data_IF_131219888686
#
_entry.id   IF_131219888686
#
_cell.length_a   1.000
_cell.length_b   1.000
_cell.length_c   1.000
_cell.angle_alpha   90.00
_cell.angle_beta   90.00
_cell.angle_gamma   90.00
#
_symmetry.space_group_name_H-M   'P 1'
#
loop_
_entity.id
_entity.type
_entity.pdbx_description
1 polymer ?
#
# COMPACT_ATOMS: atom_id res chain seq x y z
N UNK A 1 12.98 19.51 -21.91
CA UNK A 1 11.77 19.48 -21.14
C UNK A 1 10.12 20.58 -21.66
N UNK A 2 9.46 19.79 -21.99
CA UNK A 2 8.12 19.93 -22.94
C UNK A 2 7.52 21.04 -21.56
N UNK A 3 7.01 22.08 -21.71
CA UNK A 3 6.01 23.18 -20.71
C UNK A 3 5.08 22.25 -20.25
N UNK A 4 5.18 22.26 -18.62
CA UNK A 4 4.35 21.47 -17.87
C UNK A 4 2.96 22.77 -17.35
N UNK A 5 1.85 22.42 -17.71
CA UNK A 5 1.10 23.44 -18.30
C UNK A 5 -0.47 22.52 -17.25
N UNK A 6 -1.07 23.79 -16.83
CA UNK A 6 -2.10 23.28 -15.74
C UNK A 6 -2.81 22.05 -16.86
N UNK A 7 -3.67 21.30 -16.33
CA UNK A 7 -4.77 20.46 -16.65
C UNK A 7 -6.37 20.60 -15.76
N UNK A 8 -7.25 19.82 -16.91
CA UNK A 8 -8.44 20.05 -15.87
C UNK A 8 -8.50 19.25 -15.17
N UNK A 9 -9.10 18.97 -13.60
CA UNK A 9 -8.78 17.83 -12.98
C UNK A 9 -9.64 18.00 -11.90
N UNK A 10 -10.40 17.59 -11.79
CA UNK A 10 -11.47 17.56 -10.48
C UNK A 10 -12.23 18.98 -10.65
N UNK A 11 -12.88 19.43 -11.81
CA UNK A 11 -13.24 20.65 -12.05
C UNK A 11 -12.81 21.97 -12.17
N UNK A 12 -11.22 21.62 -11.88
CA UNK A 12 -10.72 22.49 -11.59
C UNK A 12 -9.11 22.77 -12.58
N UNK A 13 -8.13 23.76 -12.71
CA UNK A 13 -7.66 23.99 -13.45
C UNK A 13 -5.61 23.66 -12.57
N UNK A 14 -5.29 22.45 -12.46
CA UNK A 14 -4.10 22.10 -11.63
C UNK A 14 -3.05 21.76 -12.00
N UNK A 15 -1.50 21.77 -11.38
CA UNK A 15 -0.49 21.15 -12.17
C UNK A 15 -0.67 19.86 -12.05
N UNK A 16 -0.34 18.80 -13.39
CA UNK A 16 -0.43 17.72 -13.59
C UNK A 16 0.09 16.46 -12.79
N UNK A 17 1.03 17.49 -11.17
CA UNK A 17 1.47 16.63 -10.40
C UNK A 17 1.07 16.35 -9.15
N UNK A 18 0.63 15.12 -8.86
CA UNK A 18 0.09 13.92 -7.68
C UNK A 18 0.79 14.02 -6.86
N UNK A 19 0.61 14.27 -5.51
CA UNK A 19 1.46 13.17 -4.61
C UNK A 19 0.64 12.03 -4.20
N UNK A 20 1.28 10.38 -4.35
CA UNK A 20 0.40 9.34 -3.99
C UNK A 20 0.42 8.93 -2.48
N UNK A 21 -0.54 8.57 -2.49
CA UNK A 21 -1.30 8.12 -0.76
C UNK A 21 -0.38 7.17 -0.68
N UNK A 22 0.30 6.97 0.88
CA UNK A 22 0.89 6.08 1.66
C UNK A 22 0.57 5.69 2.60
N UNK A 23 -0.33 4.22 2.73
CA UNK A 23 -0.75 3.81 4.34
C UNK A 23 0.80 2.95 4.79
N UNK A 24 0.61 2.40 6.06
CA UNK A 24 -0.12 3.47 6.75
C UNK A 24 0.46 5.05 7.67
N UNK A 25 -0.20 5.44 7.56
CA UNK A 25 0.13 7.37 8.08
C UNK A 25 1.13 7.79 7.17
N UNK A 26 1.94 7.26 6.44
CA UNK A 26 2.83 7.90 5.54
C UNK A 26 2.64 9.00 5.28
N UNK A 27 1.54 9.29 4.23
CA UNK A 27 0.81 10.42 3.93
C UNK A 27 0.31 11.25 4.46
N UNK A 28 0.90 12.39 5.22
CA UNK A 28 0.17 13.24 6.38
C UNK A 28 -0.63 14.09 5.56
N UNK A 29 -0.79 14.92 6.40
CA UNK A 29 -1.79 16.09 6.40
C UNK A 29 -0.76 17.11 6.13
N UNK A 30 0.24 17.36 6.51
CA UNK A 30 1.45 18.24 6.36
C UNK A 30 2.06 17.98 4.66
N UNK A 31 2.31 16.77 4.73
CA UNK A 31 3.14 16.94 3.19
C UNK A 31 1.97 16.98 2.33
N UNK A 32 0.86 16.41 2.28
CA UNK A 32 -0.68 17.12 1.55
C UNK A 32 -0.95 18.13 1.09
N UNK A 33 -0.84 19.13 2.32
CA UNK A 33 -1.32 20.25 2.04
C UNK A 33 -0.19 21.01 1.55
N UNK A 34 1.23 20.76 1.97
CA UNK A 34 1.81 21.38 1.37
C UNK A 34 2.09 21.21 -0.55
N UNK A 35 1.85 19.85 -0.91
CA UNK A 35 1.47 19.59 -2.33
C UNK A 35 0.35 20.39 -2.99
N UNK A 36 -0.58 20.60 -2.13
CA UNK A 36 -1.48 20.94 -2.61
C UNK A 36 -1.70 22.72 -2.71
N UNK A 37 -0.71 23.00 -1.93
CA UNK A 37 -0.37 24.61 -1.83
C UNK A 37 0.86 25.06 -2.80
N UNK A 38 1.18 24.21 -3.30
CA UNK A 38 1.91 24.04 -4.32
C UNK A 38 1.57 24.06 -6.01
N UNK A 39 0.14 23.58 -6.18
CA UNK A 39 -0.94 24.13 -7.22
C UNK A 39 -0.89 22.26 -7.45
N UNK A 40 0.20 21.54 -7.21
CA UNK A 40 -0.59 20.25 -7.42
C UNK A 40 -1.86 19.43 -6.69
N UNK A 41 -1.79 18.33 -6.74
CA UNK A 41 -2.56 17.36 -6.06
C UNK A 41 -2.31 16.89 -4.66
N UNK A 42 -2.37 16.97 -3.29
CA UNK A 42 -1.86 17.02 -2.23
C UNK A 42 -2.69 15.22 -1.72
N UNK A 43 -2.26 14.48 -1.35
CA UNK A 43 -3.13 13.17 -0.65
C UNK A 43 -2.71 13.04 0.28
N UNK A 44 -3.60 13.03 1.64
CA UNK A 44 -3.32 11.86 2.80
C UNK A 44 -3.67 10.55 2.81
N UNK A 45 -3.32 9.92 3.67
CA UNK A 45 -3.56 8.33 3.63
C UNK A 45 -4.67 8.30 4.81
N UNK A 46 -5.65 7.43 4.37
CA UNK A 46 -6.85 7.39 5.33
C UNK A 46 -6.82 5.70 5.74
N UNK A 47 -5.66 5.27 5.60
CA UNK A 47 -5.64 3.81 6.34
C UNK A 47 -4.80 4.07 7.30
N UNK A 48 -5.11 3.95 8.65
CA UNK A 48 -5.42 3.85 9.76
C UNK A 48 -3.93 5.46 10.38
N UNK A 49 -4.93 6.29 10.02
CA UNK A 49 -3.80 7.73 9.95
C UNK A 49 -3.43 7.93 11.27
N UNK A 50 -3.20 8.40 11.68
CA UNK A 50 -2.47 9.24 12.87
C UNK A 50 -3.26 10.26 13.45
N UNK A 51 -3.95 10.41 14.67
CA UNK A 51 -4.40 11.69 15.20
C UNK A 51 -3.53 12.19 16.10
N UNK A 52 -3.48 13.65 16.73
CA UNK A 52 -3.05 14.18 17.53
C UNK A 52 -3.34 14.52 19.32
N UNK A 53 -2.52 14.64 20.27
CA UNK A 53 -3.45 15.19 21.32
C UNK A 53 -2.92 17.03 21.32
N UNK A 54 -3.49 17.38 22.46
CA UNK A 54 -3.36 18.70 22.20
C UNK A 54 -2.49 19.71 22.33
N UNK A 55 -1.13 18.31 22.46
CA UNK A 55 0.23 19.40 22.50
C UNK A 55 0.58 18.89 20.98
N UNK A 56 0.30 18.06 19.98
CA UNK A 56 0.49 18.23 18.95
C UNK A 56 1.51 16.26 18.79
N UNK A 57 1.19 15.98 20.03
CA UNK A 57 1.73 15.02 19.22
C UNK A 57 0.90 13.71 19.12
N UNK A 58 1.45 12.45 18.21
CA UNK A 58 0.53 11.68 17.94
C UNK A 58 -0.16 10.18 19.17
N UNK A 59 -1.14 10.28 19.04
CA UNK A 59 -2.17 9.18 19.54
C UNK A 59 -1.72 8.04 19.62
N UNK A 60 -0.83 7.61 19.84
CA UNK A 60 -0.33 5.84 19.90
C UNK A 60 -1.58 5.00 19.72
N UNK A 61 -1.91 4.48 18.74
CA UNK A 61 -3.42 3.19 18.69
C UNK A 61 -2.90 1.99 19.61
N UNK A 62 -3.99 2.01 20.38
CA UNK A 62 -3.87 0.86 21.49
C UNK A 62 -5.04 0.46 21.68
N UNK A 63 -5.29 -1.16 21.23
CA UNK A 63 -6.07 -1.97 21.33
C UNK A 63 -6.45 -2.61 22.68
N UNK A 64 -7.61 -2.47 23.22
CA UNK A 64 -8.17 -3.13 24.35
C UNK A 64 -8.96 -4.26 24.21
N UNK A 65 -9.81 -4.42 22.99
CA UNK A 65 -10.89 -5.11 22.72
C UNK A 65 -10.12 -6.34 23.09
N UNK A 66 -11.17 -6.78 23.83
CA UNK A 66 -11.22 -8.87 24.31
C UNK A 66 -11.25 -9.80 22.79
N UNK A 67 -12.68 -9.35 22.15
CA UNK A 67 -13.05 -10.15 21.19
C UNK A 67 -12.45 -9.25 19.29
N UNK A 68 -12.16 -10.17 18.66
CA UNK A 68 -12.03 -9.69 17.38
C UNK A 68 -13.21 -8.51 16.98
N UNK A 69 -13.99 -8.30 17.19
CA UNK A 69 -14.83 -7.18 16.86
C UNK A 69 -14.57 -6.07 18.08
N UNK A 70 -14.17 -6.36 19.07
CA UNK A 70 -14.35 -5.06 19.82
C UNK A 70 -12.77 -4.12 19.35
N UNK A 71 -11.63 -4.78 18.64
CA UNK A 71 -10.33 -4.44 18.27
C UNK A 71 -11.29 -3.60 16.64
N UNK A 72 -12.01 -4.47 16.40
CA UNK A 72 -11.95 -3.93 14.87
C UNK A 72 -12.43 -2.45 14.91
N UNK A 73 -14.18 -2.34 16.02
CA UNK A 73 -14.36 -1.17 16.58
C UNK A 73 -13.53 -0.49 16.60
N UNK A 74 -12.66 -0.46 17.79
CA UNK A 74 -11.38 0.70 17.84
C UNK A 74 -10.57 1.13 16.67
N UNK A 75 -10.12 0.03 15.87
CA UNK A 75 -9.39 0.04 14.60
C UNK A 75 -9.87 1.19 14.30
N UNK A 76 -11.45 1.05 13.58
CA UNK A 76 -12.53 2.00 12.90
C UNK A 76 -12.53 2.98 13.28
N UNK A 77 -12.60 3.15 14.39
CA UNK A 77 -12.89 4.56 15.22
C UNK A 77 -11.16 5.55 15.58
N UNK A 78 -10.19 5.04 15.59
CA UNK A 78 -9.05 5.31 15.13
C UNK A 78 -8.71 5.91 13.93
N UNK A 79 -9.36 4.91 13.31
CA UNK A 79 -9.26 5.47 11.52
C UNK A 79 -10.16 6.46 11.06
N UNK A 80 -11.13 6.54 11.43
CA UNK A 80 -11.90 8.01 11.71
C UNK A 80 -11.32 9.27 11.95
N UNK A 81 -11.00 9.59 13.47
CA UNK A 81 -10.41 10.30 14.84
C UNK A 81 -9.22 10.56 13.49
N UNK A 82 -8.35 9.60 13.23
CA UNK A 82 -6.57 10.05 11.95
C UNK A 82 -7.34 10.81 11.02
N UNK A 83 -8.29 10.10 10.06
CA UNK A 83 -8.30 10.82 8.95
C UNK A 83 -8.97 12.56 9.02
N UNK A 84 -9.74 12.55 10.03
CA UNK A 84 -10.13 13.78 10.43
C UNK A 84 -9.12 14.59 10.69
N UNK A 85 -7.87 14.29 11.31
CA UNK A 85 -7.01 14.84 11.88
C UNK A 85 -6.21 16.08 10.93
N UNK A 86 -5.43 14.47 9.91
CA UNK A 86 -5.02 14.65 8.50
C UNK A 86 -5.54 15.60 7.54
N UNK A 87 -7.53 15.76 7.64
CA UNK A 87 -8.15 16.79 6.55
C UNK A 87 -8.09 18.04 6.87
N UNK A 88 -8.04 18.03 8.14
CA UNK A 88 -7.95 19.54 9.14
C UNK A 88 -6.50 20.24 8.15
N UNK A 89 -5.70 19.45 9.19
CA UNK A 89 -3.70 19.81 8.50
C UNK A 89 -3.35 20.34 7.20
N UNK A 90 -4.25 19.34 6.58
CA UNK A 90 -3.98 19.22 4.83
C UNK A 90 -4.80 20.80 4.25
N UNK A 91 -5.79 20.85 5.19
CA UNK A 91 -6.59 22.29 4.38
C UNK A 91 -6.25 23.09 5.24
N UNK A 92 -5.62 23.67 6.50
CA UNK A 92 -5.00 24.47 6.92
C UNK A 92 -3.36 25.08 5.96
N UNK A 93 -2.93 23.96 5.87
CA UNK A 93 -1.23 24.39 4.86
C UNK A 93 -1.81 24.42 3.40
N UNK A 94 -2.63 23.90 2.85
CA UNK A 94 -3.06 23.93 1.14
C UNK A 94 -4.14 25.05 0.94
N UNK A 95 -4.30 26.02 2.06
CA UNK A 95 -5.32 26.79 1.78
C UNK A 95 -6.59 26.48 1.08
N UNK A 96 -7.46 27.74 1.33
CA UNK A 96 -8.79 27.33 0.49
C UNK A 96 -9.01 27.12 -1.21
N UNK A 97 -7.95 27.32 -1.92
CA UNK A 97 -7.84 26.54 -3.62
C UNK A 97 -7.27 25.42 -3.52
N UNK A 98 -6.40 25.01 -2.51
CA UNK A 98 -6.11 24.33 -2.92
C UNK A 98 -6.71 22.66 -2.59
N UNK A 99 -5.82 21.11 -3.33
CA UNK A 99 -6.87 20.54 -3.78
C UNK A 99 -6.20 19.39 -2.75
N UNK A 100 -6.81 18.71 -1.84
CA UNK A 100 -6.32 17.69 -1.31
C UNK A 100 -7.56 16.77 -1.14
N UNK A 101 -6.57 15.31 -1.74
CA UNK A 101 -7.53 14.38 -1.42
C UNK A 101 -6.91 13.06 -0.48
N UNK A 102 -7.88 12.09 0.04
CA UNK A 102 -7.62 11.18 0.74
C UNK A 102 -7.56 9.48 -0.04
N UNK A 103 -6.32 9.26 0.21
CA UNK A 103 -6.22 7.77 -0.18
C UNK A 103 -6.85 7.15 0.64
N UNK A 104 -7.76 6.04 0.75
CA UNK A 104 -8.25 4.54 1.28
C UNK A 104 -7.99 3.24 -0.04
N UNK A 105 -8.08 2.54 0.84
CA UNK A 105 -7.33 0.92 0.21
C UNK A 105 -9.11 0.40 0.25
N UNK A 106 -9.90 0.11 -0.85
CA UNK A 106 -10.93 -1.05 -0.70
C UNK A 106 -10.88 -2.21 0.47
N UNK A 107 -9.72 -2.90 -0.12
CA UNK A 107 -9.49 -4.13 0.67
C UNK A 107 -8.68 -4.03 2.71
N UNK A 108 -8.89 -2.88 2.69
CA UNK A 108 -8.95 -2.56 4.53
C UNK A 108 -9.90 -2.99 5.16
N UNK A 109 -9.73 -3.30 6.36
CA UNK A 109 -10.87 -3.48 7.43
C UNK A 109 -11.85 -1.81 7.71
N UNK A 110 -12.92 -2.18 7.35
CA UNK A 110 -14.03 -1.03 7.72
C UNK A 110 -13.82 -0.27 6.63
N UNK A 111 -13.45 -0.13 5.45
CA UNK A 111 -12.66 1.21 4.31
C UNK A 111 -14.11 2.07 4.22
N UNK A 112 -15.37 1.14 4.16
CA UNK A 112 -16.47 1.75 3.94
C UNK A 112 -16.58 3.09 5.18
N UNK A 113 -16.96 2.65 6.11
CA UNK A 113 -17.30 3.11 7.60
C UNK A 113 -16.08 4.20 7.79
N UNK A 114 -14.64 3.69 8.01
CA UNK A 114 -13.48 4.70 7.78
C UNK A 114 -13.83 6.24 6.91
N UNK A 115 -14.27 5.71 5.86
CA UNK A 115 -14.61 6.84 4.53
C UNK A 115 -15.77 8.08 4.52
N UNK A 116 -16.74 6.97 4.99
CA UNK A 116 -17.86 7.83 5.15
C UNK A 116 -18.06 8.99 6.76
N UNK A 117 -16.98 8.33 7.50
CA UNK A 117 -17.28 8.94 8.67
C UNK A 117 -16.00 9.90 8.71
N UNK A 118 -14.70 10.11 7.77
CA UNK A 118 -14.15 10.84 7.62
C UNK A 118 -14.81 12.21 6.62
N UNK A 119 -15.63 11.48 5.50
CA UNK A 119 -16.15 12.55 4.73
C UNK A 119 -16.96 13.16 5.38
N UNK A 120 -18.12 12.93 6.47
CA UNK A 120 -18.85 13.33 7.20
C UNK A 120 -18.65 14.17 8.29
N UNK A 121 -17.41 14.23 8.67
CA UNK A 121 -16.78 14.89 9.81
C UNK A 121 -15.64 15.81 9.10
N UNK A 122 -15.46 15.42 7.95
CA UNK A 122 -14.56 16.93 7.25
C UNK A 122 -15.09 17.51 6.29
N UNK A 123 -16.38 17.45 6.00
CA UNK A 123 -17.24 18.08 5.28
C UNK A 123 -16.57 19.37 4.70
N UNK A 124 -16.56 19.15 2.93
CA UNK A 124 -16.00 20.33 2.63
C UNK A 124 -14.65 20.68 2.37
N UNK A 125 -13.61 19.82 3.48
CA UNK A 125 -12.00 19.86 3.57
C UNK A 125 -11.24 19.34 2.61
N UNK A 126 -12.49 17.98 1.53
CA UNK A 126 -11.62 17.03 0.84
C UNK A 126 -12.47 17.09 -0.44
N UNK A 127 -11.21 17.03 -1.13
CA UNK A 127 -12.16 17.54 -2.67
C UNK A 127 -12.32 16.18 -3.10
N UNK A 128 -11.34 15.04 -3.23
CA UNK A 128 -11.28 13.90 -4.12
C UNK A 128 -10.76 12.80 -3.08
N UNK A 129 -11.15 11.63 -3.67
CA UNK A 129 -10.96 10.44 -2.77
C UNK A 129 -10.14 9.09 -4.02
N UNK A 130 -8.83 9.20 -3.87
CA UNK A 130 -8.12 8.06 -4.55
C UNK A 130 -8.62 6.51 -3.94
N UNK A 131 -8.53 5.64 -4.11
CA UNK A 131 -9.24 4.47 -4.00
C UNK A 131 -8.47 3.36 -5.10
N UNK A 132 -7.89 2.66 -4.22
CA UNK A 132 -7.56 1.05 -5.26
C UNK A 132 -7.51 -0.21 -4.27
N UNK A 133 -6.69 -0.75 -4.43
CA UNK A 133 -6.33 -2.23 -3.37
C UNK A 133 -7.86 -3.42 -3.40
N UNK A 134 -8.55 -3.90 -4.53
CA UNK A 134 -9.90 -4.11 -4.78
C UNK A 134 -10.42 -3.71 -5.66
N UNK A 135 -11.45 -3.80 -5.93
CA UNK A 135 -12.44 -3.31 -7.27
C UNK A 135 -13.46 -2.91 -6.33
N UNK A 136 -13.49 -0.96 -5.90
CA UNK A 136 -14.21 -0.12 -4.93
C UNK A 136 -15.88 -0.01 -5.74
N UNK A 137 -16.39 -1.19 -6.47
CA UNK A 137 -17.63 -0.31 -7.12
C UNK A 137 -18.82 0.42 -6.14
N UNK A 138 -18.64 0.61 -5.10
CA UNK A 138 -19.36 1.96 -4.12
C UNK A 138 -18.86 2.93 -3.82
N UNK A 139 -17.39 3.35 -4.59
CA UNK A 139 -16.88 4.63 -4.33
C UNK A 139 -17.49 5.25 -5.02
N UNK A 140 -18.32 5.58 -6.23
CA UNK A 140 -18.80 6.64 -6.90
C UNK A 140 -19.93 6.98 -6.26
N UNK A 141 -20.88 5.86 -6.00
CA UNK A 141 -22.10 6.29 -5.37
C UNK A 141 -21.80 7.07 -3.68
N UNK A 142 -20.69 7.26 -2.88
CA UNK A 142 -20.41 7.37 -2.23
C UNK A 142 -19.98 8.43 -2.74
N UNK A 143 -19.10 8.62 -3.25
CA UNK A 143 -18.49 9.92 -3.76
C UNK A 143 -19.87 11.09 -4.38
N UNK A 144 -20.92 10.49 -4.54
CA UNK A 144 -22.00 11.49 -5.09
C UNK A 144 -22.93 11.64 -3.66
N UNK A 145 -22.69 10.92 -2.59
CA UNK A 145 -23.59 11.09 -1.50
C UNK A 145 -22.71 12.76 -0.91
N UNK A 146 -21.62 13.00 -0.86
CA UNK A 146 -20.73 13.35 0.18
C UNK A 146 -20.28 14.73 -1.27
N UNK A 147 -20.90 14.52 -2.57
CA UNK A 147 -20.21 15.51 -3.77
C UNK A 147 -18.98 15.68 -3.63
N UNK A 148 -17.89 14.67 -3.72
CA UNK A 148 -16.58 14.73 -3.60
C UNK A 148 -16.03 14.39 -5.34
N UNK A 149 -14.95 14.35 -5.33
CA UNK A 149 -14.55 13.95 -6.82
C UNK A 149 -14.17 12.23 -6.56
N UNK A 150 -14.06 11.57 -7.52
CA UNK A 150 -13.37 9.84 -7.35
C UNK A 150 -12.48 9.30 -7.88
N UNK A 151 -11.49 9.12 -7.62
CA UNK A 151 -10.00 8.46 -8.65
C UNK A 151 -9.67 7.43 -8.39
N UNK A 152 -10.24 6.01 -8.99
CA UNK A 152 -10.21 4.87 -8.69
C UNK A 152 -8.78 4.64 -9.40
N UNK A 153 -7.66 3.68 -8.70
CA UNK A 153 -6.63 3.56 -9.02
C UNK A 153 -6.79 1.67 -9.11
N UNK A 154 -6.20 1.71 -10.74
CA UNK A 154 -6.65 0.20 -11.79
C UNK A 154 -4.84 -0.08 -12.17
N UNK A 155 -4.55 -1.37 -12.38
CA UNK A 155 -3.41 -1.98 -12.89
C UNK A 155 -3.60 -2.07 -14.49
N UNK A 156 -4.70 -2.43 -14.95
CA UNK A 156 -5.27 -2.81 -16.47
C UNK A 156 -6.30 -1.86 -16.88
N UNK A 157 -6.64 -1.62 -18.12
CA UNK A 157 -8.23 -1.22 -18.69
C UNK A 157 -8.86 -2.25 -18.31
N UNK A 158 -9.05 -3.25 -18.60
CA UNK A 158 -9.97 -4.38 -18.09
C UNK A 158 -10.75 -4.27 -16.94
N UNK A 159 -9.72 -3.87 -15.31
CA UNK A 159 -9.95 -3.16 -14.40
C UNK A 159 -10.80 -2.38 -14.37
N UNK A 160 -10.32 -1.48 -15.24
CA UNK A 160 -11.44 0.27 -15.07
C UNK A 160 -12.87 -0.10 -15.65
N UNK A 161 -12.55 -1.23 -17.42
CA UNK A 161 -13.97 -1.46 -17.63
C UNK A 161 -15.15 -1.90 -16.66
N UNK A 162 -14.53 -2.98 -15.93
CA UNK A 162 -15.62 -3.80 -14.72
C UNK A 162 -15.98 -2.79 -13.74
N UNK A 163 -15.44 -1.99 -13.16
CA UNK A 163 -15.92 -0.61 -12.32
C UNK A 163 -16.93 0.07 -12.85
N UNK A 164 -16.45 0.59 -14.29
CA UNK A 164 -17.19 1.74 -15.13
C UNK A 164 -18.69 0.44 -15.64
N UNK A 165 -18.98 -0.67 -16.23
CA UNK A 165 -19.94 -0.93 -16.52
C UNK A 165 -20.86 -1.27 -15.58
N UNK A 166 -19.83 -1.45 -13.81
CA UNK A 166 -21.22 -2.16 -13.02
C UNK A 166 -21.40 -1.04 -12.13
N UNK A 167 -20.90 0.45 -12.07
CA UNK A 167 -21.21 1.44 -11.65
C UNK A 167 -20.62 2.39 -11.51
N UNK A 168 -19.62 2.96 -11.69
CA UNK A 168 -19.06 3.87 -12.32
C UNK A 168 -19.82 4.98 -13.51
N UNK A 169 -20.47 4.19 -14.26
CA UNK A 169 -21.31 4.94 -15.41
C UNK A 169 -22.26 5.95 -14.91
N UNK A 170 -22.76 5.24 -13.69
CA UNK A 170 -23.67 6.23 -13.04
C UNK A 170 -23.78 6.86 -12.58
N UNK A 171 -22.40 7.76 -12.39
CA UNK A 171 -21.99 8.60 -11.76
C UNK A 171 -20.56 9.68 -12.43
N UNK A 172 -20.38 9.63 -13.65
CA UNK A 172 -19.61 10.03 -14.31
C UNK A 172 -19.25 11.52 -14.11
N UNK A 173 -20.45 11.96 -13.68
CA UNK A 173 -19.90 13.44 -13.63
C UNK A 173 -18.70 13.69 -12.49
N UNK A 174 -18.42 12.80 -11.62
CA UNK A 174 -17.88 13.14 -10.24
C UNK A 174 -16.10 12.30 -10.66
N UNK A 175 -15.99 12.06 -11.75
CA UNK A 175 -14.67 11.16 -12.01
C UNK A 175 -14.03 12.20 -11.82
N UNK A 176 -12.69 12.30 -11.38
CA UNK A 176 -11.72 13.25 -11.63
C UNK A 176 -10.88 12.99 -12.21
N UNK A 177 -10.48 11.76 -12.53
CA UNK A 177 -8.90 11.11 -12.97
C UNK A 177 -9.20 9.45 -12.70
N UNK A 178 -8.25 9.00 -13.60
CA UNK A 178 -8.23 7.78 -13.34
C UNK A 178 -7.08 7.19 -13.40
N UNK A 179 -6.26 6.65 -11.94
CA UNK A 179 -4.75 6.42 -11.52
C UNK A 179 -4.32 4.92 -12.07
N UNK A 180 -3.47 4.98 -13.19
CA UNK A 180 -3.15 4.19 -13.37
C UNK A 180 -1.49 3.42 -12.36
N UNK A 181 -1.51 2.34 -12.03
CA UNK A 181 -0.78 1.92 -11.25
C UNK A 181 0.09 1.04 -11.76
N UNK A 182 1.65 1.20 -12.21
CA UNK A 182 2.32 0.31 -13.03
C UNK A 182 2.45 -0.76 -11.99
N UNK A 183 2.20 -2.12 -11.95
CA UNK A 183 2.59 -3.39 -11.28
C UNK A 183 3.76 -3.66 -10.84
N UNK A 184 4.55 -3.55 -11.66
CA UNK A 184 6.03 -3.63 -11.63
C UNK A 184 6.76 -2.28 -10.98
N UNK A 185 6.84 -1.17 -11.35
CA UNK A 185 7.51 -0.15 -10.68
C UNK A 185 6.85 0.38 -9.47
N UNK A 186 5.31 0.37 -9.18
CA UNK A 186 5.07 1.43 -8.29
C UNK A 186 5.87 0.22 -6.86
N UNK A 187 5.55 1.48 -5.42
CA UNK A 187 5.55 1.06 -4.18
C UNK A 187 4.54 0.14 -3.77
N UNK A 188 4.75 -0.60 -2.72
CA UNK A 188 3.33 -1.07 -2.02
C UNK A 188 3.10 -2.50 -2.71
N UNK A 189 1.76 -2.24 -2.68
CA UNK A 189 0.40 -3.47 -3.49
C UNK A 189 0.05 -2.52 -4.51
N UNK A 190 1.28 -3.32 -5.69
CA UNK A 190 0.99 -2.72 -7.05
C UNK A 190 -0.17 -3.06 -7.84
N UNK A 191 -0.94 -4.24 -7.35
CA UNK A 191 -2.07 -4.34 -8.67
C UNK A 191 -1.49 -5.80 -9.88
N UNK A 192 -0.59 -6.27 -9.25
CA UNK A 192 0.14 -7.16 -10.23
C UNK A 192 -1.06 -8.43 -9.72
N UNK A 193 -1.49 -8.85 -11.44
CA UNK A 193 -2.60 -9.69 -11.34
C UNK A 193 -1.90 -11.31 -11.33
N UNK A 194 -2.45 -12.37 -10.77
CA UNK A 194 -2.34 -13.87 -10.77
C UNK A 194 -1.90 -14.12 -12.62
N UNK A 195 -2.44 -13.49 -13.47
CA UNK A 195 -2.21 -14.02 -15.19
C UNK A 195 -0.91 -12.83 -15.09
N UNK A 196 -0.76 -12.24 -14.74
CA UNK A 196 1.17 -10.87 -15.16
C UNK A 196 2.10 -12.11 -14.57
N UNK A 197 3.24 -12.11 -15.11
CA UNK A 197 4.42 -12.74 -14.81
C UNK A 197 5.33 -11.63 -13.83
N UNK A 198 5.35 -11.39 -12.48
CA UNK A 198 6.64 -10.95 -12.24
C UNK A 198 8.00 -10.40 -12.76
N UNK A 199 8.11 -11.55 -13.00
CA UNK A 199 9.68 -11.22 -14.04
C UNK A 199 9.47 -10.73 -15.37
N UNK A 200 8.65 -10.80 -15.83
CA UNK A 200 8.60 -9.62 -17.26
C UNK A 200 7.61 -8.58 -17.51
N UNK A 201 8.04 -7.20 -16.94
CA UNK A 201 7.59 -5.92 -17.04
C UNK A 201 6.86 -5.58 -18.23
N UNK A 202 6.25 -5.42 -18.22
CA UNK A 202 5.14 -4.45 -19.70
C UNK A 202 5.60 -3.15 -19.65
N UNK A 203 5.95 -2.58 -21.10
CA UNK A 203 6.12 -0.96 -21.45
C UNK A 203 4.65 -0.34 -20.32
N UNK A 204 4.62 0.77 -19.44
CA UNK A 204 3.96 1.43 -19.15
C UNK A 204 3.22 2.19 -20.01
N UNK A 205 3.80 2.70 -21.17
CA UNK A 205 3.27 2.94 -22.53
C UNK A 205 1.59 2.32 -23.12
N UNK A 206 2.23 1.11 -23.05
CA UNK A 206 1.17 0.06 -23.85
C UNK A 206 -0.12 0.36 -23.17
N UNK A 207 0.13 0.11 -21.70
CA UNK A 207 -0.80 -0.10 -20.75
C UNK A 207 -1.61 0.92 -20.76
N UNK A 208 -1.17 2.09 -20.53
CA UNK A 208 -1.33 3.19 -20.69
C UNK A 208 -2.74 3.51 -21.70
N UNK A 209 -2.31 3.31 -23.26
CA UNK A 209 -2.55 3.49 -24.32
C UNK A 209 -3.93 2.92 -24.53
N UNK A 210 -4.33 1.34 -24.02
CA UNK A 210 -5.22 0.40 -23.62
C UNK A 210 -5.92 0.83 -23.17
N UNK A 211 -5.84 1.60 -21.74
CA UNK A 211 -6.82 2.32 -20.68
C UNK A 211 -7.30 3.30 -21.93
N UNK A 212 -6.57 4.45 -22.40
CA UNK A 212 -7.03 5.40 -22.97
C UNK A 212 -8.38 4.99 -23.78
N UNK A 213 -7.81 4.07 -25.05
CA UNK A 213 -8.68 3.52 -25.90
C UNK A 213 -9.68 3.02 -24.99
N UNK A 214 -10.08 2.30 -24.21
CA UNK A 214 -11.43 2.53 -23.54
C UNK A 214 -11.84 3.34 -22.81
N UNK A 215 -11.33 4.27 -22.45
CA UNK A 215 -11.54 5.21 -21.64
C UNK A 215 -12.90 6.13 -23.16
N UNK A 216 -11.98 6.47 -24.02
CA UNK A 216 -13.05 7.13 -25.02
C UNK A 216 -13.89 6.20 -26.10
N UNK A 217 -13.91 5.12 -25.92
CA UNK A 217 -15.30 4.09 -26.19
C UNK A 217 -16.21 4.73 -24.66
N UNK A 218 -15.70 4.96 -23.72
CA UNK A 218 -17.02 5.37 -23.03
C UNK A 218 -16.82 6.62 -22.72
N UNK A 219 -17.21 7.91 -24.03
CA UNK A 219 -16.94 8.94 -23.77
C UNK A 219 -16.04 9.90 -23.06
N UNK A 220 -14.93 9.23 -22.12
CA UNK A 220 -13.70 9.71 -21.14
C UNK A 220 -12.39 9.98 -22.15
N UNK A 221 -12.80 10.36 -23.08
CA UNK A 221 -11.64 10.81 -23.25
C UNK A 221 -10.73 12.17 -22.90
N UNK A 222 -11.68 12.82 -22.51
CA UNK A 222 -10.84 14.00 -21.79
C UNK A 222 -10.65 14.16 -20.29
N UNK A 223 -11.21 13.07 -19.72
CA UNK A 223 -10.59 12.70 -18.00
C UNK A 223 -9.44 12.06 -18.36
N UNK A 224 -8.84 12.80 -17.20
CA UNK A 224 -7.11 12.31 -16.99
C UNK A 224 -6.81 11.16 -16.44
N UNK A 225 -5.73 10.52 -17.29
CA UNK A 225 -5.05 9.01 -16.76
C UNK A 225 -3.99 10.14 -15.70
N UNK A 226 -3.66 9.54 -14.56
CA UNK A 226 -2.41 9.78 -14.18
C UNK A 226 -1.95 8.65 -13.91
N UNK A 227 -0.74 9.02 -14.42
CA UNK A 227 0.61 7.72 -14.31
C UNK A 227 0.73 7.34 -13.27
N UNK A 228 1.19 6.30 -12.01
CA UNK A 228 1.72 6.16 -10.68
C UNK A 228 2.68 4.64 -11.13
N UNK A 229 3.82 5.09 -10.54
CA UNK A 229 4.86 4.12 -10.38
C UNK A 229 5.86 4.24 -11.54
N UNK A 230 7.02 4.41 -10.80
CA UNK A 230 8.35 4.26 -11.81
C UNK A 230 8.21 5.51 -12.37
N UNK A 231 7.62 7.01 -12.28
CA UNK A 231 7.66 8.70 -12.58
C UNK A 231 8.82 8.92 -11.32
N UNK A 232 9.85 9.68 -11.95
CA UNK A 232 10.95 10.05 -11.43
C UNK A 232 11.57 11.46 -12.05
N UNK A 233 12.20 11.25 -12.62
CA UNK A 233 12.48 12.72 -13.91
C UNK A 233 11.12 12.89 -15.11
N UNK A 234 10.48 14.27 -14.61
CA UNK A 234 9.47 14.52 -15.85
C UNK A 234 10.66 14.35 -17.33
N UNK A 235 11.54 14.68 -17.32
CA UNK A 235 11.85 14.78 -18.26
C UNK A 235 12.23 13.31 -19.25
N UNK A 236 12.12 12.51 -18.85
CA UNK A 236 11.97 10.60 -19.22
C UNK A 236 10.59 10.47 -19.81
N UNK A 237 9.53 11.47 -19.45
CA UNK A 237 8.07 11.56 -19.67
C UNK A 237 7.83 12.24 -20.60
N UNK A 238 8.45 12.92 -21.32
CA UNK A 238 7.88 14.24 -21.96
C UNK A 238 7.15 13.86 -23.23
N UNK A 239 7.47 12.63 -23.80
CA UNK A 239 6.83 12.37 -25.08
C UNK A 239 4.91 12.02 -24.32
N UNK A 240 4.93 11.82 -23.14
CA UNK A 240 3.41 11.58 -22.60
C UNK A 240 2.65 12.86 -22.52
N UNK A 241 3.25 14.03 -22.21
CA UNK A 241 2.70 15.68 -21.97
C UNK A 241 2.88 16.09 -23.39
N UNK A 242 1.54 16.21 -23.61
CA UNK A 242 0.65 16.70 -24.67
C UNK A 242 0.83 15.82 -25.74
N UNK A 243 0.59 14.27 -25.35
CA UNK A 243 0.38 13.90 -26.44
C UNK A 243 -1.08 13.44 -26.70
N UNK A 244 -1.59 13.36 -27.87
CA UNK A 244 -2.68 13.20 -28.35
C UNK A 244 -3.20 11.73 -28.26
N UNK A 245 -2.68 10.81 -28.20
CA UNK A 245 -3.08 9.44 -28.67
C UNK A 245 -3.14 9.31 -26.68
N UNK A 246 -2.31 9.58 -25.75
CA UNK A 246 -2.43 9.58 -24.45
C UNK A 246 -3.60 10.30 -23.79
N UNK A 247 -4.11 11.51 -24.31
CA UNK A 247 -4.98 12.42 -24.04
C UNK A 247 -4.19 12.95 -22.82
N UNK A 248 -5.25 13.96 -21.85
CA UNK A 248 -4.75 14.53 -20.39
C UNK A 248 -4.02 13.13 -19.57
N UNK A 249 -2.57 13.71 -19.86
CA UNK A 249 -1.83 12.94 -18.44
C UNK A 249 -1.66 13.89 -17.33
N UNK A 250 -1.71 13.06 -16.10
CA UNK A 250 -1.20 13.57 -14.65
C UNK A 250 -0.10 12.44 -14.43
N UNK A 251 1.19 13.19 -13.52
CA UNK A 251 1.93 11.87 -12.82
C UNK A 251 2.02 12.29 -11.54
N UNK A 252 2.11 11.04 -10.65
CA UNK A 252 1.50 10.89 -9.26
C UNK A 252 3.36 10.38 -8.99
N UNK A 253 3.52 10.84 -7.90
CA UNK A 253 4.58 10.11 -7.11
C UNK A 253 4.50 9.61 -5.78
N UNK A 254 5.08 8.55 -5.45
CA UNK A 254 4.70 8.00 -4.13
C UNK A 254 6.17 7.52 -3.18
N UNK A 255 7.27 7.54 -3.87
CA UNK A 255 8.54 7.43 -3.35
C UNK A 255 9.37 8.71 -3.01
N UNK A 256 9.28 9.25 -4.20
CA UNK A 256 10.29 10.93 -3.83
C UNK A 256 9.77 11.90 -3.07
N UNK A 257 8.22 12.25 -2.32
CA UNK A 257 7.70 12.48 -1.09
C UNK A 257 8.21 11.60 0.26
N UNK A 258 8.53 10.55 0.50
CA UNK A 258 9.33 9.72 1.42
C UNK A 258 10.37 10.73 2.09
N UNK A 259 11.53 10.72 1.26
CA UNK A 259 12.04 11.96 1.84
C UNK A 259 11.91 13.15 1.66
N UNK A 260 11.30 13.72 2.21
CA UNK A 260 10.85 15.10 2.49
C UNK A 260 10.61 15.53 4.03
N UNK A 261 10.96 16.83 4.17
CA UNK A 261 11.16 17.30 5.46
C UNK A 261 9.62 17.26 6.22
N UNK A 262 8.65 16.88 5.61
CA UNK A 262 7.42 16.77 6.05
C UNK A 262 6.87 15.54 6.43
N UNK A 263 7.31 14.07 5.91
CA UNK A 263 7.23 12.92 5.80
C UNK A 263 7.61 12.56 7.35
N UNK A 264 6.80 11.60 7.90
CA UNK A 264 7.19 11.28 8.94
C UNK A 264 7.90 10.12 9.36
N UNK A 265 8.25 9.69 8.29
CA UNK A 265 9.49 8.61 8.45
C UNK A 265 10.71 8.85 9.12
N UNK A 266 11.15 7.94 9.93
CA UNK A 266 12.76 8.77 10.65
C UNK A 266 13.44 9.19 10.05
N UNK A 267 14.45 9.71 10.37
CA UNK A 267 15.68 10.66 9.39
C UNK A 267 16.93 9.32 8.92
N UNK A 268 16.79 8.00 9.89
CA UNK A 268 16.96 7.26 9.38
C UNK A 268 17.13 6.15 9.05
N UNK A 269 15.68 6.33 8.26
CA UNK A 269 15.22 5.54 7.53
C UNK A 269 15.16 6.80 5.99
N UNK A 270 15.23 7.80 5.98
CA UNK A 270 15.34 9.29 5.01
C UNK A 270 16.79 8.83 4.23
N UNK A 271 17.85 9.14 5.39
CA UNK A 271 18.88 8.46 4.92
C UNK A 271 19.10 7.02 4.22
N UNK A 272 18.91 6.22 4.73
CA UNK A 272 18.83 4.88 4.07
C UNK A 272 18.40 4.23 2.64
N UNK A 273 16.84 5.41 2.82
CA UNK A 273 16.82 5.43 1.10
C UNK A 273 17.63 6.19 0.07
N UNK A 274 18.35 7.15 0.42
CA UNK A 274 19.12 7.96 0.08
C UNK A 274 20.42 6.87 -0.38
N UNK A 275 21.00 5.89 0.12
CA UNK A 275 21.95 5.12 -0.18
C UNK A 275 21.87 3.87 -1.04
N UNK A 276 20.42 3.83 -1.47
CA UNK A 276 19.42 2.88 -2.22
C UNK A 276 20.41 2.32 -4.05
N UNK A 277 20.30 1.55 -4.15
CA UNK A 277 21.19 0.92 -5.21
C UNK A 277 20.35 -0.07 -6.07
N UNK A 278 20.38 0.15 -7.44
CA UNK A 278 19.58 -0.86 -8.27
C UNK A 278 19.51 -2.71 -7.60
N UNK A 279 18.37 -2.75 -7.65
CA UNK A 279 17.61 -3.68 -7.05
C UNK A 279 17.76 -4.29 -5.47
N UNK A 280 18.09 -3.00 -4.94
CA UNK A 280 17.81 -2.93 -3.39
C UNK A 280 16.09 -3.02 -2.81
N UNK A 281 15.15 -2.71 -4.01
CA UNK A 281 13.57 -2.61 -4.03
C UNK A 281 13.16 -3.98 -4.42
N UNK A 282 12.59 -5.16 -4.06
CA UNK A 282 12.27 -6.22 -3.61
C UNK A 282 10.76 -6.51 -4.14
N UNK A 283 9.92 -6.68 -5.42
CA UNK A 283 8.67 -7.41 -5.31
C UNK A 283 8.71 -8.66 -5.17
N UNK A 284 8.10 -8.59 -3.97
CA UNK A 284 7.84 -10.17 -3.36
C UNK A 284 6.13 -10.24 -2.95
N UNK A 285 6.37 -11.71 -2.87
CA UNK A 285 4.62 -12.17 -2.82
C UNK A 285 4.01 -12.96 -1.00
N UNK A 286 4.72 -12.02 0.39
CA UNK A 286 4.56 -12.24 1.05
C UNK A 286 3.83 -11.78 2.52
N UNK A 287 3.22 -10.39 1.41
CA UNK A 287 2.02 -9.84 1.94
C UNK A 287 1.01 -10.20 2.73
N UNK A 288 0.43 -10.43 3.99
CA UNK A 288 -0.81 -10.86 4.20
C UNK A 288 -2.44 -10.54 3.41
N UNK A 289 -2.52 -9.58 2.57
CA UNK A 289 -3.23 -9.45 1.37
C UNK A 289 -3.13 -10.89 0.13
N UNK A 290 -1.95 -11.53 0.45
CA UNK A 290 -2.33 -12.56 -0.45
C UNK A 290 -1.50 -12.00 -2.48
N UNK A 291 -1.36 -10.44 -2.33
CA UNK A 291 -0.89 -10.02 -3.61
C UNK A 291 0.61 -9.66 -3.27
N UNK A 292 1.03 -9.57 -4.41
CA UNK A 292 2.65 -8.95 -4.39
C UNK A 292 3.22 -7.35 -4.40
N UNK A 293 4.27 -6.95 -3.57
CA UNK A 293 4.02 -5.83 -2.83
C UNK A 293 5.75 -5.64 -3.28
N UNK A 294 6.32 -4.06 -3.34
CA UNK A 294 7.34 -3.46 -3.52
C UNK A 294 7.66 -3.19 -2.32
N UNK A 295 9.40 -3.49 -1.92
CA UNK A 295 9.46 -3.09 -0.43
C UNK A 295 11.27 -3.19 -0.68
N UNK A 296 12.04 -2.20 0.24
CA UNK A 296 13.32 -2.27 0.69
C UNK A 296 13.30 -3.54 0.76
N UNK A 297 14.66 -3.91 0.85
CA UNK A 297 15.19 -4.98 1.18
C UNK A 297 16.05 -4.78 2.59
N UNK A 298 15.72 -5.29 3.55
CA UNK A 298 16.22 -5.47 4.61
C UNK A 298 16.11 -6.62 5.31
N UNK A 299 16.94 -6.66 6.64
CA UNK A 299 16.84 -7.75 7.48
C UNK A 299 15.45 -8.41 8.22
N UNK A 300 14.68 -8.18 8.08
CA UNK A 300 13.03 -8.36 7.97
C UNK A 300 11.85 -8.89 7.02
N UNK A 301 12.86 -8.99 5.56
CA UNK A 301 12.49 -9.20 4.05
C UNK A 301 12.98 -10.22 4.12
N UNK A 302 14.46 -10.16 4.35
CA UNK A 302 15.46 -11.03 4.71
C UNK A 302 15.42 -12.96 5.22
N UNK A 303 14.55 -12.60 6.43
CA UNK A 303 14.24 -13.27 7.52
C UNK A 303 12.37 -13.89 6.93
N UNK A 304 11.50 -13.20 5.85
CA UNK A 304 11.00 -13.28 5.87
C UNK A 304 10.62 -14.32 4.38
N UNK A 305 11.55 -14.41 3.64
CA UNK A 305 12.48 -15.37 2.81
C UNK A 305 13.04 -16.44 3.17
N UNK A 306 13.56 -16.57 4.16
CA UNK A 306 14.49 -17.62 4.62
C UNK A 306 13.26 -18.47 6.00
N UNK A 307 12.27 -17.69 5.62
CA UNK A 307 11.36 -18.69 6.64
C UNK A 307 10.31 -19.19 6.13
N UNK A 308 10.10 -18.76 4.76
CA UNK A 308 9.40 -19.29 3.72
C UNK A 308 10.18 -20.40 3.24
N UNK A 309 11.31 -20.31 2.85
CA UNK A 309 12.64 -21.16 2.92
C UNK A 309 12.08 -23.00 3.78
N UNK A 310 12.32 -22.54 4.51
CA UNK A 310 11.67 -23.65 5.34
C UNK A 310 10.86 -23.94 6.17
N UNK A 311 10.14 -24.85 5.06
CA UNK A 311 8.84 -25.52 4.89
C UNK A 311 8.97 -26.79 4.10
N UNK A 312 8.38 -27.66 4.66
CA UNK A 312 7.84 -28.72 4.06
C UNK A 312 6.49 -29.14 4.16
N UNK A 313 6.00 -29.81 2.93
CA UNK A 313 4.60 -30.43 2.70
C UNK A 313 4.93 -32.00 3.87
N UNK A 314 3.71 -31.59 4.58
CA UNK A 314 3.04 -32.96 4.97
C UNK A 314 1.96 -33.71 4.55
N UNK A 315 1.46 -34.98 5.14
CA UNK A 315 0.40 -35.68 5.06
C UNK A 315 -0.03 -36.37 6.62
N UNK A 316 -1.55 -36.30 6.37
CA UNK A 316 -1.87 -36.80 8.22
C UNK A 316 -1.99 -38.80 7.83
N UNK A 317 -1.93 -39.25 6.40
CA UNK A 317 -1.70 -40.68 6.66
C UNK A 317 0.10 -40.63 5.30
N UNK A 318 0.68 -41.63 5.87
CA UNK A 318 1.71 -42.30 5.04
C UNK A 318 1.01 -42.77 3.40
N UNK A 319 1.61 -41.42 2.85
CA UNK A 319 0.75 -41.70 1.18
C UNK A 319 1.37 -41.12 0.31
N UNK A 320 1.85 -41.71 -0.75
CA UNK A 320 3.07 -41.31 -1.96
C UNK A 320 4.29 -41.15 -1.12
N UNK A 321 4.83 -39.96 -1.59
CA UNK A 321 6.60 -39.85 -0.90
C UNK A 321 6.33 -39.49 0.32
N UNK A 322 5.63 -39.28 0.85
CA UNK A 322 5.24 -38.62 2.47
C UNK A 322 5.02 -40.30 3.35
N UNK A 323 6.17 -40.78 3.36
CA UNK A 323 6.55 -42.16 4.43
C UNK A 323 7.15 -42.19 5.64
N UNK A 324 7.81 -40.98 6.07
CA UNK A 324 8.80 -40.76 7.02
C UNK A 324 7.83 -39.99 7.96
N UNK A 325 8.02 -40.72 9.17
CA UNK A 325 7.11 -39.87 10.76
C UNK A 325 7.22 -38.78 11.18
N UNK A 326 6.84 -37.95 11.11
CA UNK A 326 7.68 -36.71 11.95
C UNK A 326 6.32 -36.29 13.48
N UNK A 327 6.71 -36.16 14.48
CA UNK A 327 5.93 -35.53 15.58
C UNK A 327 5.52 -34.12 15.82
N UNK A 328 4.87 -33.64 15.42
CA UNK A 328 4.45 -31.74 15.35
C UNK A 328 3.48 -31.41 17.17
N UNK A 329 4.70 -30.45 17.23
CA UNK A 329 4.35 -29.57 18.51
C UNK A 329 4.58 -30.46 20.04
N UNK A 330 4.00 -30.19 21.15
CA UNK A 330 4.01 -30.57 22.65
C UNK A 330 3.52 -31.73 22.53
N UNK A 331 2.48 -31.92 22.24
CA UNK A 331 1.65 -33.53 22.04
C UNK A 331 2.25 -34.38 20.83
N UNK A 332 3.46 -34.61 19.86
CA UNK A 332 3.99 -34.82 19.19
C UNK A 332 3.00 -35.43 18.18
N UNK A 333 2.30 -34.94 17.79
CA UNK A 333 0.58 -35.25 16.92
C UNK A 333 1.59 -35.80 15.29
N UNK A 334 1.48 -36.78 14.94
CA UNK A 334 2.01 -37.68 13.77
C UNK A 334 1.50 -37.51 12.65
N UNK A 335 2.11 -36.65 12.10
CA UNK A 335 2.09 -36.62 9.82
C UNK A 335 4.14 -37.25 9.65
N UNK A 336 3.23 -37.20 8.24
CA UNK A 336 4.51 -37.93 7.38
C UNK A 336 4.31 -37.17 6.17
N UNK A 337 6.58 -36.71 6.06
CA UNK A 337 7.00 -35.80 5.41
C UNK A 337 7.69 -36.92 4.07
N UNK A 338 8.12 -36.21 3.47
CA UNK A 338 9.22 -37.34 2.60
C UNK A 338 10.87 -37.45 3.32
N UNK A 339 11.23 -38.41 2.48
CA UNK A 339 12.14 -38.32 3.65
C UNK A 339 13.55 -37.54 3.85
N UNK A 340 13.95 -37.10 2.41
CA UNK A 340 14.81 -35.81 1.76
C UNK A 340 14.18 -35.11 2.90
N UNK A 341 13.01 -34.52 3.12
CA UNK A 341 11.92 -33.17 4.20
C UNK A 341 12.65 -33.16 5.54
N UNK A 342 12.18 -35.08 5.86
CA UNK A 342 12.59 -35.08 6.88
C UNK A 342 14.18 -34.60 7.57
N UNK A 343 15.49 -35.15 6.74
CA UNK A 343 16.71 -34.76 7.11
C UNK A 343 17.05 -32.92 7.20
N UNK A 344 15.94 -32.50 6.10
CA UNK A 344 16.03 -30.85 5.98
C UNK A 344 15.50 -30.44 7.26
N UNK A 345 14.57 -30.65 7.82
CA UNK A 345 13.36 -30.68 9.42
C UNK A 345 14.61 -30.47 10.12
N UNK A 346 15.76 -32.03 10.36
CA UNK A 346 16.61 -32.28 11.57
C UNK A 346 17.73 -31.45 11.36
N UNK A 347 18.13 -30.67 10.33
CA UNK A 347 19.04 -29.75 10.46
C UNK A 347 18.76 -28.33 10.44
N UNK A 348 16.99 -28.07 10.43
CA UNK A 348 16.45 -27.04 10.90
C UNK A 348 16.24 -26.81 12.36
N UNK A 349 16.40 -27.98 12.86
CA UNK A 349 16.25 -28.00 14.52
C UNK A 349 17.32 -27.50 15.18
N UNK A 350 18.43 -28.47 14.56
CA UNK A 350 20.11 -28.57 15.13
C UNK A 350 20.31 -26.69 14.76
N UNK A 351 19.68 -26.37 13.87
CA UNK A 351 19.76 -24.86 14.12
C UNK A 351 19.34 -23.73 14.91
N UNK A 352 18.63 -24.05 15.45
CA UNK A 352 17.51 -23.50 16.36
C UNK A 352 16.44 -23.05 15.92
N UNK A 353 15.67 -23.89 14.74
CA UNK A 353 14.34 -23.38 14.31
C UNK A 353 13.73 -24.75 14.84
N UNK A 354 13.15 -24.91 16.09
CA UNK A 354 12.79 -26.11 16.43
C UNK A 354 11.13 -26.25 16.82
N UNK A 355 10.39 -24.89 16.43
CA UNK A 355 9.05 -24.69 16.02
C UNK A 355 8.27 -25.22 14.86
N UNK A 356 7.86 -26.00 14.80
CA UNK A 356 6.50 -26.34 13.58
C UNK A 356 5.56 -25.69 13.72
N UNK A 357 5.26 -24.91 12.78
CA UNK A 357 3.86 -24.15 12.73
C UNK A 357 3.26 -24.71 11.49
N UNK A 358 1.42 -24.56 11.36
CA UNK A 358 1.29 -25.75 10.53
C UNK A 358 0.31 -24.20 9.95
N UNK A 359 0.33 -24.61 8.16
CA UNK A 359 0.18 -23.54 7.36
C UNK A 359 -1.07 -23.67 6.84
N UNK A 360 -1.98 -23.04 6.31
CA UNK A 360 -3.42 -22.91 5.35
C UNK A 360 -3.36 -24.31 4.40
N UNK A 361 -2.13 -25.12 3.70
CA UNK A 361 -2.29 -25.76 2.86
C UNK A 361 -1.15 -27.23 3.03
N UNK A 362 -1.53 -27.62 4.13
CA UNK A 362 -0.76 -28.94 4.86
C UNK A 362 0.67 -28.54 4.21
N UNK A 363 1.56 -27.67 5.11
CA UNK A 363 2.91 -27.76 5.29
C UNK A 363 3.05 -27.39 7.03
N UNK A 364 4.40 -27.52 6.90
CA UNK A 364 5.00 -26.59 8.08
C UNK A 364 5.97 -26.06 8.05
N UNK A 365 6.26 -24.85 8.59
CA UNK A 365 7.16 -23.66 8.67
C UNK A 365 7.70 -23.93 9.85
N UNK A 366 8.95 -23.87 9.59
CA UNK A 366 10.09 -23.84 10.88
C UNK A 366 10.94 -22.52 11.52
N UNK A 367 10.47 -22.13 12.76
CA UNK A 367 10.70 -20.89 13.21
C UNK A 367 11.54 -21.33 14.16
N UNK A 368 12.14 -20.43 15.07
CA UNK A 368 12.85 -20.19 16.20
C UNK A 368 11.61 -20.10 17.55
N UNK A 369 11.80 -20.62 18.69
CA UNK A 369 10.52 -20.43 19.89
C UNK A 369 10.19 -19.19 19.91
N UNK A 370 11.20 -17.83 19.74
CA UNK A 370 11.06 -16.63 19.92
C UNK A 370 10.11 -16.08 18.72
N UNK A 371 10.08 -16.48 17.39
CA UNK A 371 9.45 -16.31 16.30
C UNK A 371 7.99 -16.50 16.59
N UNK A 372 8.11 -17.94 16.94
CA UNK A 372 6.43 -18.63 17.23
C UNK A 372 5.90 -18.15 18.12
N UNK A 373 5.84 -17.71 19.56
CA UNK A 373 5.72 -16.77 20.23
C UNK A 373 5.38 -15.87 19.76
N UNK A 374 6.06 -14.80 18.74
CA UNK A 374 5.69 -13.58 18.56
C UNK A 374 4.68 -13.24 17.09
N UNK A 375 4.41 -13.99 16.19
CA UNK A 375 3.95 -14.99 15.48
C UNK A 375 2.20 -15.19 16.04
N UNK A 376 2.42 -16.13 16.96
CA UNK A 376 1.12 -16.30 17.40
C UNK A 376 0.18 -15.37 18.22
N UNK A 377 0.98 -14.71 18.82
CA UNK A 377 0.89 -13.30 19.47
C UNK A 377 0.13 -12.05 18.28
N UNK A 378 0.71 -11.99 17.72
CA UNK A 378 0.46 -11.11 16.54
C UNK A 378 -1.11 -11.10 15.49
N UNK A 379 -1.09 -13.07 15.44
CA UNK A 379 -2.41 -13.30 15.14
C UNK A 379 -3.25 -13.57 15.67
N UNK A 380 -3.16 -13.61 16.99
CA UNK A 380 -4.14 -13.32 18.75
C UNK A 380 -4.61 -12.13 18.62
N UNK A 381 -4.13 -10.83 18.45
CA UNK A 381 -3.75 -9.80 18.80
C UNK A 381 -4.40 -8.44 17.36
N UNK A 382 -5.20 -9.65 16.39
CA UNK A 382 -5.09 -9.04 15.36
C UNK A 382 -6.66 -7.70 15.47
N UNK A 383 -6.35 -7.06 14.84
CA UNK A 383 -7.66 -5.80 15.11
C UNK A 383 -8.40 -5.99 13.61
N UNK A 384 -7.82 -6.29 12.46
CA UNK A 384 -8.68 -6.67 11.17
C UNK A 384 -8.44 -5.20 10.43
N UNK A 385 -7.09 -5.16 10.50
CA UNK A 385 -6.48 -3.40 9.63
C UNK A 385 -6.86 -4.04 7.47
N UNK A 386 -6.89 -5.04 7.86
CA UNK A 386 -7.53 -5.88 6.20
C UNK A 386 -8.87 -6.24 6.33
N UNK A 387 -9.14 -6.02 5.17
CA UNK A 387 -10.72 -7.08 5.20
C UNK A 387 -10.61 -8.70 5.18
N UNK A 388 -9.62 -8.86 4.12
CA UNK A 388 -8.93 -10.68 4.48
C UNK A 388 -7.69 -10.32 4.92
N UNK A 389 -6.96 -11.19 5.29
CA UNK A 389 -5.46 -10.89 5.68
C UNK A 389 -5.39 -12.75 6.30
N UNK A 390 -4.40 -13.40 5.60
CA UNK A 390 -3.80 -14.95 5.59
C UNK A 390 -2.97 -15.03 6.68
N UNK A 391 -2.36 -14.13 6.88
CA UNK A 391 -1.34 -14.04 8.39
C UNK A 391 -2.45 -14.37 9.57
N UNK A 392 -3.63 -13.70 9.81
CA UNK A 392 -4.61 -14.22 10.63
C UNK A 392 -5.26 -14.62 10.81
N UNK A 393 -5.65 -15.12 9.81
CA UNK A 393 -6.97 -15.55 8.96
C UNK A 393 -8.16 -15.15 9.29
N UNK A 394 -7.88 -13.34 9.00
CA UNK A 394 -8.90 -12.39 9.52
C UNK A 394 -10.17 -12.43 8.27
N UNK A 395 -11.42 -12.29 8.32
CA UNK A 395 -11.95 -11.85 7.60
C UNK A 395 -13.49 -11.41 7.71
N UNK A 396 -13.47 -9.88 7.28
CA UNK A 396 -14.69 -9.08 8.01
C UNK A 396 -15.99 -9.65 7.48
N UNK A 397 -16.54 -10.62 7.07
CA UNK A 397 -17.59 -11.11 6.69
C UNK A 397 -17.33 -12.60 7.21
N UNK A 398 -16.57 -13.28 7.66
CA UNK A 398 -16.67 -14.16 8.55
C UNK A 398 -17.38 -14.48 10.19
N UNK A 399 -17.99 -15.43 10.19
CA UNK A 399 -18.70 -15.51 11.40
C UNK A 399 -16.73 -15.18 12.49
N UNK A 400 -17.47 -14.75 13.51
CA UNK A 400 -16.30 -13.97 14.38
C UNK A 400 -15.49 -13.66 13.80
N UNK A 401 -15.56 -12.86 12.80
CA UNK A 401 -13.99 -12.28 11.96
C UNK A 401 -12.71 -13.28 11.46
N UNK A 402 -13.50 -14.63 11.40
CA UNK A 402 -12.36 -15.68 10.59
C UNK A 402 -13.34 -16.28 9.81
N UNK A 403 -11.85 -16.53 9.00
CA UNK A 403 -12.31 -17.51 7.42
C UNK A 403 -12.34 -19.19 7.41
N UNK A 404 -12.04 -19.25 8.97
CA UNK A 404 -12.22 -20.52 9.37
C UNK A 404 -11.29 -21.79 9.13
N UNK A 405 -10.66 -21.25 8.09
CA UNK A 405 -8.76 -21.73 7.81
C UNK A 405 -7.79 -21.66 9.10
N UNK A 406 -6.49 -22.24 9.10
CA UNK A 406 -5.16 -21.85 9.51
C UNK A 406 -4.74 -20.59 9.14
N UNK A 407 -4.37 -19.63 10.31
CA UNK A 407 -3.85 -18.32 10.01
C UNK A 407 -2.08 -19.23 9.47
N UNK A 408 -2.19 -18.33 8.39
CA UNK A 408 -0.26 -18.42 7.64
C UNK A 408 0.89 -17.56 8.66
N UNK A 409 1.61 -18.18 8.95
CA UNK A 409 2.94 -18.03 9.96
C UNK A 409 4.01 -17.49 8.79
N UNK A 410 3.65 -17.66 7.36
CA UNK A 410 4.78 -17.53 6.36
C UNK A 410 4.45 -16.18 6.11
N UNK A 411 3.28 -15.19 6.36
CA UNK A 411 3.52 -14.24 6.19
C UNK A 411 3.60 -12.87 7.60
N UNK A 412 2.92 -12.03 7.95
CA UNK A 412 3.28 -10.68 9.05
C UNK A 412 2.29 -10.41 9.37
N UNK A 413 2.30 -9.27 10.67
CA UNK A 413 1.24 -8.36 10.62
C UNK A 413 1.68 -7.42 10.34
N UNK A 414 0.97 -6.74 9.07
CA UNK A 414 1.15 -5.43 8.38
C UNK A 414 0.67 -4.20 8.89
N UNK A 415 -0.22 -4.13 9.84
CA UNK A 415 -0.51 -3.21 10.53
C UNK A 415 0.62 -2.36 11.00
N UNK A 416 1.19 -3.56 12.56
CA UNK A 416 2.37 -3.22 13.13
C UNK A 416 3.69 -2.53 11.98
N UNK A 417 4.10 -3.59 11.20
CA UNK A 417 4.98 -3.47 10.51
C UNK A 417 5.11 -1.77 9.72
N UNK A 418 3.87 -1.42 9.41
CA UNK A 418 3.80 -0.22 8.53
C UNK A 418 3.62 0.98 9.28
N UNK A 419 3.11 0.67 10.53
CA UNK A 419 2.84 2.21 11.23
C UNK A 419 4.30 2.25 11.68
N UNK A 420 5.15 1.02 12.60
CA UNK A 420 6.21 1.50 13.03
C UNK A 420 7.62 2.32 12.08
N UNK A 421 7.07 2.02 10.82
CA UNK A 421 7.96 3.16 9.80
C UNK A 421 7.13 4.78 9.84
N UNK A 422 6.55 5.41 10.58
CA UNK A 422 5.77 6.33 10.63
C UNK A 422 5.96 6.47 12.37
N UNK A 423 6.25 5.72 13.08
CA UNK A 423 6.82 5.87 14.92
C UNK A 423 8.39 5.57 15.27
N UNK A 424 8.78 5.71 14.44
CA UNK A 424 10.46 5.38 14.84
C UNK A 424 11.09 4.20 15.52
N UNK A 425 9.89 3.48 14.50
CA UNK A 425 10.29 1.75 14.72
C UNK A 425 11.88 1.43 14.19
N UNK A 426 12.38 0.35 14.66
CA UNK A 426 13.67 -0.26 14.13
C UNK A 426 13.69 0.02 12.80
N UNK A 427 14.81 -0.14 11.75
CA UNK A 427 14.72 -0.28 10.16
C UNK A 427 14.46 -1.36 9.67
N UNK A 428 15.53 -2.22 10.30
CA UNK A 428 15.58 -3.46 9.71
C UNK A 428 14.82 -4.76 10.42
N UNK A 429 13.72 -3.77 11.36
CA UNK A 429 12.79 -5.17 11.74
C UNK A 429 11.00 -4.55 11.28
N UNK A 430 11.43 -3.37 10.09
CA UNK A 430 9.62 -2.91 9.42
C UNK A 430 10.03 -3.12 8.04
N UNK A 431 9.11 -2.76 7.89
CA UNK A 431 9.07 -3.27 5.92
C UNK A 431 8.29 -2.14 5.79
N UNK A 432 9.43 -1.22 4.38
CA UNK A 432 9.13 0.11 4.13
C UNK A 432 9.23 0.10 2.32
N UNK A 433 8.12 -0.13 2.30
CA UNK A 433 7.23 0.17 0.60
C UNK A 433 7.99 1.29 -0.19
N UNK A 434 8.52 0.92 -1.67
CA UNK A 434 9.13 1.72 -2.31
C UNK A 434 9.06 1.59 -3.32
N UNK A 435 8.97 2.43 -4.56
CA UNK A 435 8.78 2.20 -6.03
C UNK A 435 10.39 1.70 -6.47
N UNK A 436 10.35 0.60 -7.39
CA UNK A 436 11.87 0.16 -8.26
C UNK A 436 13.16 0.96 -8.70
N UNK A 437 12.28 2.77 -8.72
CA UNK A 437 13.15 3.58 -9.00
C UNK A 437 13.47 4.30 -7.70
N UNK A 438 13.53 3.84 -6.70
CA UNK A 438 13.93 4.24 -5.79
C UNK A 438 15.59 4.72 -5.22
N UNK A 439 16.11 3.86 -6.02
CA UNK A 439 17.62 3.91 -6.27
C UNK A 439 18.14 5.26 -6.94
N UNK A 440 17.40 5.77 -7.33
CA UNK A 440 17.71 6.94 -7.96
C UNK A 440 17.88 8.34 -6.80
N UNK A 441 17.08 8.31 -5.45
CA UNK A 441 17.88 8.87 -4.58
C UNK A 441 19.58 8.89 -4.78
N UNK A 442 20.20 7.71 -4.36
CA UNK A 442 21.54 8.40 -4.08
C UNK A 442 22.47 8.62 -5.72
N UNK A 443 21.51 8.73 -6.93
CA UNK A 443 21.95 9.28 -8.33
C UNK A 443 21.83 11.04 -8.73
N UNK A 444 20.66 11.13 -7.82
CA UNK A 444 19.93 12.91 -8.14
C UNK A 444 20.63 13.97 -7.66
N UNK A 445 21.31 14.73 -8.14
CA UNK A 445 22.33 15.56 -7.31
C UNK A 445 21.44 16.21 -6.37
N UNK A 446 20.17 16.44 -6.29
CA UNK A 446 19.15 17.08 -5.53
C UNK A 446 19.36 16.93 -4.06
N UNK A 447 19.60 15.61 -4.18
CA UNK A 447 19.81 14.97 -2.60
C UNK A 447 21.07 14.58 -1.89
N UNK A 448 22.15 15.34 -2.58
CA UNK A 448 23.49 15.37 -2.57
C UNK A 448 23.89 15.65 -0.93
N UNK A 449 24.59 14.96 -0.17
CA UNK A 449 25.27 15.30 0.70
C UNK A 449 24.05 14.95 2.28
N UNK A 450 22.93 13.96 1.52
CA UNK A 450 21.84 13.92 2.74
C UNK A 450 21.29 15.00 2.89
N UNK A 451 20.30 15.85 1.85
CA UNK A 451 19.70 16.85 1.78
C UNK A 451 18.44 16.57 1.79
N UNK A 452 17.51 16.40 2.50
CA UNK A 452 15.97 16.82 2.42
C UNK A 452 15.66 17.43 2.54
N UNK A 453 14.75 18.13 1.36
CA UNK A 453 13.87 19.17 0.97
C UNK A 453 12.60 18.80 1.38
N UNK A 454 11.82 20.05 2.01
CA UNK A 454 10.82 20.05 1.95
C UNK A 454 9.84 19.89 0.84
N UNK A 455 8.31 19.72 0.90
CA UNK A 455 7.41 19.14 -0.57
C UNK A 455 7.34 20.06 -1.50
N UNK A 456 7.84 21.64 -1.07
CA UNK A 456 7.60 22.81 -2.08
C UNK A 456 8.43 23.01 -2.80
N UNK A 457 10.03 22.56 -1.99
CA UNK A 457 11.14 22.59 -2.43
C UNK A 457 11.26 20.99 -3.72
N UNK A 458 10.69 20.04 -3.31
CA UNK A 458 10.67 19.36 -4.03
C UNK A 458 9.71 19.17 -5.23
N UNK A 459 8.40 20.28 -5.60
CA UNK A 459 7.81 20.31 -6.21
C UNK A 459 8.26 21.15 -7.08
N UNK A 460 9.01 22.01 -6.90
CA UNK A 460 9.55 23.01 -7.61
C UNK A 460 10.62 22.26 -8.45
N UNK A 461 11.46 21.67 -8.01
CA UNK A 461 12.42 20.25 -8.60
C UNK A 461 12.10 19.54 -9.44
N UNK A 462 10.72 19.05 -9.78
CA UNK A 462 10.06 17.86 -10.37
C UNK A 462 9.59 19.16 -11.85
N UNK A 463 9.39 20.37 -11.24
CA UNK A 463 8.91 21.69 -12.38
C UNK A 463 10.25 21.63 -13.47
N UNK A 464 10.65 21.72 -12.83
CA UNK A 464 11.86 21.77 -13.89
C UNK A 464 12.84 20.42 -14.47
N UNK A 465 11.65 19.61 -14.62
CA UNK A 465 12.08 18.18 -15.32
C UNK A 465 12.88 16.96 -14.58
N UNK A 466 13.59 17.56 -13.52
CA UNK A 466 14.26 16.73 -12.87
C UNK A 466 13.85 16.24 -10.89
#
# INVERSE_FOLDING_TARGET
LKAINAIRMGGVDVLPLVEGGKGVAVSTGASCGEWAGAGGIGTFSGVNADSYDADGNVIRQVYHGRTRRDRHEELVAYGIAGGLAQAREARDRAGPTGRVHMNVLWEMGGAERILRGVLEGAKGLINGITCGAGMPYKLAEISREFNVFYYPIVSSGRAFTALWKRSYSKVSELLGGVVYEDPWLAGGHNGLSNSEDPNKPEAPYERVLKLRQQMRQFGLGDVPIIMAGGVWWLEEWQDWIDNPELGPIAFQFGTRPLVTQESPISEVWKQRLLTLKPGDVLLQPFSPTGFYSSAVRNEFLSDLEHRNERQVAISPEPVGEHTAEYGVGPRKRLVWLAPGDLTRVHNWEAAGYTEALRTPDNTLVFVTPQNSREILKDQTDCMGCLSHCRFSNWTQHGPDYTNGKKADPRSFCIQKTLQDIAHDGPIEHNLMFAGHNAYRFGQDPFYSNGFVPSVRQLVERIMTGR
#
